data_IF_406647632616
#
_entry.id   IF_406647632616
#
_cell.length_a   1.000
_cell.length_b   1.000
_cell.length_c   1.000
_cell.angle_alpha   90.00
_cell.angle_beta   90.00
_cell.angle_gamma   90.00
#
_symmetry.space_group_name_H-M   'P 1'
#
loop_
_entity.id
_entity.type
_entity.pdbx_description
1 polymer ?
#
# COMPACT_ATOMS: atom_id res chain seq x y z
N UNK A 1 26.57 38.09 -10.77
CA UNK A 1 25.61 38.42 -12.20
C UNK A 1 24.93 39.11 -10.88
N UNK A 2 25.12 41.02 -10.72
CA UNK A 2 24.51 41.55 -10.09
C UNK A 2 23.26 42.36 -11.05
N UNK A 3 21.98 42.01 -9.95
CA UNK A 3 20.76 42.06 -10.38
C UNK A 3 21.35 43.62 -10.56
N UNK A 4 21.18 44.03 -11.71
CA UNK A 4 20.85 45.52 -12.65
C UNK A 4 19.59 46.12 -11.96
N UNK A 5 19.75 47.29 -11.19
CA UNK A 5 18.54 47.69 -10.55
C UNK A 5 17.85 49.36 -11.27
N UNK A 6 17.06 49.08 -11.69
CA UNK A 6 16.39 50.18 -12.79
C UNK A 6 15.17 50.57 -11.70
N UNK A 7 15.29 51.89 -12.29
CA UNK A 7 14.19 52.54 -11.67
C UNK A 7 13.01 53.87 -12.71
N UNK A 8 11.94 53.88 -12.49
CA UNK A 8 10.94 54.56 -13.15
C UNK A 8 10.46 56.16 -12.32
N UNK A 9 10.55 56.62 -13.05
CA UNK A 9 9.77 57.82 -12.75
C UNK A 9 8.48 58.32 -12.73
N UNK A 10 7.77 58.45 -11.64
CA UNK A 10 6.55 58.50 -11.62
C UNK A 10 6.15 59.97 -11.04
N UNK A 11 6.61 60.90 -11.09
CA UNK A 11 6.13 62.16 -10.48
C UNK A 11 5.66 62.96 -11.59
N UNK A 12 4.70 62.67 -11.90
CA UNK A 12 3.73 63.84 -12.67
C UNK A 12 3.33 65.21 -11.73
N UNK A 13 4.09 66.31 -12.07
CA UNK A 13 4.13 67.34 -11.23
C UNK A 13 3.45 67.89 -10.55
N UNK A 14 4.28 68.73 -9.17
CA UNK A 14 3.45 69.97 -8.71
C UNK A 14 2.71 70.38 -9.50
N UNK A 15 2.37 71.73 -9.14
CA UNK A 15 1.98 73.09 -9.62
C UNK A 15 2.89 73.57 -11.26
N UNK A 16 3.86 72.74 -11.25
CA UNK A 16 5.14 73.59 -11.90
C UNK A 16 5.02 72.56 -12.93
N UNK A 17 4.19 71.64 -13.45
CA UNK A 17 3.89 70.17 -14.56
C UNK A 17 5.01 69.01 -14.88
N UNK A 18 5.15 68.21 -15.50
CA UNK A 18 5.02 66.79 -15.32
C UNK A 18 7.09 66.88 -16.03
N UNK A 19 7.48 65.94 -15.12
CA UNK A 19 9.12 66.31 -16.18
C UNK A 19 9.34 64.83 -17.12
N UNK A 20 10.26 65.00 -18.26
CA UNK A 20 10.52 64.84 -19.43
C UNK A 20 10.21 63.04 -19.42
N UNK A 21 10.90 62.66 -18.41
CA UNK A 21 11.25 61.02 -18.07
C UNK A 21 10.04 60.63 -17.73
N UNK A 22 9.13 61.46 -16.62
CA UNK A 22 7.82 60.80 -15.97
C UNK A 22 6.66 61.09 -17.15
N UNK A 23 6.64 61.83 -18.13
CA UNK A 23 5.65 61.60 -19.19
C UNK A 23 5.84 60.61 -20.42
N UNK A 24 6.85 59.98 -19.44
CA UNK A 24 7.43 59.13 -21.43
C UNK A 24 7.53 57.47 -20.42
N UNK A 25 7.22 57.54 -19.72
CA UNK A 25 7.24 56.44 -18.54
C UNK A 25 8.26 55.06 -18.57
N UNK A 26 9.58 56.03 -19.01
CA UNK A 26 10.33 55.58 -19.38
C UNK A 26 11.55 54.33 -18.36
N UNK A 27 11.89 53.53 -18.15
CA UNK A 27 12.56 52.61 -17.33
C UNK A 27 14.57 53.23 -17.31
N UNK A 28 14.75 53.75 -16.39
CA UNK A 28 15.99 53.90 -16.18
C UNK A 28 17.09 53.21 -15.63
N UNK A 29 18.30 52.93 -16.00
CA UNK A 29 18.95 52.08 -15.61
C UNK A 29 19.85 53.01 -14.24
N UNK A 30 20.73 52.18 -13.49
CA UNK A 30 20.83 53.38 -11.97
C UNK A 30 22.05 54.18 -12.36
N UNK A 31 22.56 53.75 -13.30
CA UNK A 31 23.73 54.62 -13.86
C UNK A 31 23.68 56.11 -14.33
N UNK A 32 22.23 56.28 -15.04
CA UNK A 32 22.00 57.69 -15.28
C UNK A 32 21.06 58.58 -14.04
N UNK A 33 21.13 57.62 -13.03
CA UNK A 33 20.15 58.20 -12.30
C UNK A 33 21.05 59.16 -11.08
N UNK A 34 20.66 60.36 -10.52
CA UNK A 34 21.41 61.31 -9.40
C UNK A 34 21.17 60.48 -8.25
N UNK A 35 22.06 60.24 -7.47
CA UNK A 35 21.89 60.19 -6.28
C UNK A 35 22.18 61.03 -5.19
N UNK A 36 21.31 61.74 -4.19
CA UNK A 36 21.13 62.81 -3.28
C UNK A 36 21.66 62.78 -2.11
N UNK A 37 22.19 63.22 -1.10
CA UNK A 37 22.96 63.28 -0.01
C UNK A 37 22.12 61.93 0.79
N UNK A 38 21.02 62.71 0.90
CA UNK A 38 20.09 61.63 1.40
C UNK A 38 20.11 60.07 1.18
N UNK A 39 20.76 59.61 0.20
CA UNK A 39 20.84 58.42 -0.52
C UNK A 39 19.44 57.46 -1.55
N UNK A 40 18.64 59.08 -1.88
CA UNK A 40 17.34 58.37 -2.44
C UNK A 40 17.76 58.72 -4.44
N UNK A 41 17.53 57.99 -4.78
CA UNK A 41 17.61 58.45 -6.65
C UNK A 41 16.53 59.03 -6.78
N UNK A 42 17.29 60.32 -7.27
CA UNK A 42 16.63 61.70 -8.62
C UNK A 42 16.06 61.34 -9.68
N UNK A 43 14.63 61.81 -10.35
CA UNK A 43 14.49 61.57 -11.29
C UNK A 43 15.41 62.69 -12.40
N UNK A 44 16.30 62.25 -13.22
CA UNK A 44 17.00 63.01 -14.12
C UNK A 44 15.89 64.25 -14.92
N UNK A 45 16.64 65.22 -15.14
CA UNK A 45 15.69 66.41 -16.10
C UNK A 45 15.46 68.02 -15.94
N UNK A 46 14.65 68.39 -16.67
CA UNK A 46 14.38 69.41 -16.20
C UNK A 46 12.67 69.72 -16.43
N UNK A 47 12.07 69.89 -15.89
CA UNK A 47 10.24 70.48 -15.70
C UNK A 47 9.86 71.36 -17.32
N UNK A 48 8.71 71.40 -17.83
CA UNK A 48 8.48 72.31 -18.66
C UNK A 48 8.88 73.50 -18.23
N UNK A 49 8.61 73.72 -17.18
CA UNK A 49 9.42 75.68 -16.63
C UNK A 49 10.78 75.74 -16.68
N UNK A 50 11.72 74.85 -16.60
CA UNK A 50 13.44 74.51 -16.98
C UNK A 50 13.64 74.61 -14.77
N UNK A 51 12.79 73.44 -14.28
CA UNK A 51 13.16 73.43 -12.75
C UNK A 51 13.79 72.01 -12.86
N UNK A 52 14.59 71.80 -11.75
CA UNK A 52 15.34 70.63 -11.76
C UNK A 52 13.80 68.86 -11.15
N UNK A 53 14.28 68.38 -11.92
CA UNK A 53 12.96 67.15 -11.16
C UNK A 53 13.23 66.75 -9.73
N UNK A 54 13.19 67.32 -8.60
CA UNK A 54 13.56 67.00 -7.55
C UNK A 54 12.70 65.65 -6.97
N UNK A 55 12.50 64.91 -7.75
CA UNK A 55 11.27 63.67 -6.94
C UNK A 55 12.20 62.16 -6.90
N UNK A 56 11.98 61.84 -5.37
CA UNK A 56 12.25 60.39 -5.08
C UNK A 56 11.65 59.06 -5.68
N UNK A 57 12.83 58.55 -6.37
CA UNK A 57 12.52 57.38 -7.31
C UNK A 57 11.99 55.83 -6.50
N UNK A 58 11.12 55.31 -7.75
CA UNK A 58 10.36 53.99 -6.47
C UNK A 58 11.38 52.94 -6.87
N UNK A 59 12.03 52.21 -6.30
CA UNK A 59 12.77 51.08 -7.07
C UNK A 59 11.90 50.34 -7.35
N UNK A 60 12.36 49.83 -8.50
CA UNK A 60 11.63 48.56 -9.39
C UNK A 60 12.43 47.39 -9.38
N UNK A 61 12.04 46.55 -8.22
CA UNK A 61 12.59 44.92 -8.16
C UNK A 61 12.34 44.04 -8.99
N UNK A 62 13.14 43.61 -10.05
CA UNK A 62 12.69 42.70 -11.11
C UNK A 62 12.60 41.39 -10.55
N UNK A 63 11.13 40.88 -10.36
CA UNK A 63 10.73 39.67 -9.81
C UNK A 63 11.59 38.82 -11.01
N UNK A 64 11.70 37.65 -9.75
CA UNK A 64 13.17 36.71 -9.62
C UNK A 64 12.79 35.73 -10.72
N UNK A 65 12.61 35.35 -11.75
CA UNK A 65 12.37 34.18 -12.32
C UNK A 65 12.94 33.02 -11.93
N UNK A 66 12.17 32.35 -11.08
CA UNK A 66 12.36 30.96 -10.91
C UNK A 66 12.54 29.95 -11.92
N UNK A 67 13.15 29.41 -12.63
CA UNK A 67 13.32 28.35 -13.65
C UNK A 67 12.52 27.44 -13.03
N UNK A 68 11.19 27.29 -13.94
CA UNK A 68 10.45 25.84 -13.72
C UNK A 68 11.09 24.73 -13.97
N UNK A 69 12.57 24.46 -14.03
CA UNK A 69 13.20 23.33 -13.97
C UNK A 69 13.48 22.24 -12.52
N UNK A 70 13.09 23.55 -11.78
CA UNK A 70 13.08 22.95 -9.78
C UNK A 70 11.79 22.09 -9.85
N UNK A 71 10.81 22.48 -10.38
CA UNK A 71 9.47 22.04 -10.22
C UNK A 71 9.21 20.60 -10.99
N UNK A 72 9.92 20.32 -12.35
CA UNK A 72 9.86 18.59 -13.12
C UNK A 72 10.77 17.83 -12.13
N UNK A 73 12.09 17.85 -11.34
CA UNK A 73 12.70 17.11 -10.66
C UNK A 73 12.01 16.45 -9.47
N UNK A 74 11.14 17.29 -8.68
CA UNK A 74 10.43 16.62 -7.74
C UNK A 74 9.05 15.92 -8.24
N UNK A 75 8.73 15.81 -8.99
CA UNK A 75 7.61 14.94 -9.45
C UNK A 75 8.21 13.62 -9.34
N UNK A 76 9.32 13.60 -10.12
CA UNK A 76 9.56 12.03 -10.73
C UNK A 76 10.34 11.49 -9.12
N UNK A 77 11.04 12.05 -8.21
CA UNK A 77 11.23 11.42 -7.20
C UNK A 77 9.92 10.75 -6.64
N UNK A 78 9.53 11.87 -6.09
CA UNK A 78 8.05 11.55 -5.69
C UNK A 78 7.21 9.89 -6.40
N UNK A 79 7.38 10.44 -7.67
CA UNK A 79 6.41 9.25 -8.16
C UNK A 79 7.06 8.04 -7.85
N UNK A 80 8.69 7.90 -8.18
CA UNK A 80 9.26 6.48 -7.77
C UNK A 80 9.04 6.13 -6.63
N UNK A 81 9.31 7.22 -5.46
CA UNK A 81 8.56 7.18 -4.03
C UNK A 81 7.80 6.58 -3.51
N UNK A 82 6.48 7.04 -4.46
CA UNK A 82 5.31 6.27 -4.26
C UNK A 82 5.30 4.46 -5.05
N UNK A 83 5.97 4.52 -5.87
CA UNK A 83 5.95 3.33 -6.60
C UNK A 83 6.44 2.76 -5.96
N UNK A 84 8.11 3.01 -4.80
CA UNK A 84 8.55 1.84 -3.66
C UNK A 84 7.82 2.08 -2.69
N UNK A 85 7.07 2.62 -2.34
CA UNK A 85 5.93 2.23 -1.24
C UNK A 85 5.03 1.69 -0.81
N UNK A 86 4.21 1.35 -2.97
CA UNK A 86 3.44 1.16 -3.24
C UNK A 86 3.81 -0.30 -3.20
N UNK A 87 5.09 -0.91 -3.95
CA UNK A 87 6.05 -2.09 -4.12
C UNK A 87 6.18 -2.44 -2.79
N UNK A 88 6.49 -1.76 -2.05
CA UNK A 88 7.00 -2.63 -0.92
C UNK A 88 5.55 -2.64 0.56
N UNK A 89 4.37 -2.04 0.24
CA UNK A 89 3.18 -2.07 0.98
C UNK A 89 2.34 -3.40 0.42
N UNK A 90 2.38 -3.38 -1.05
CA UNK A 90 1.97 -4.69 -1.57
C UNK A 90 3.12 -5.68 -2.05
N UNK A 91 3.49 -6.00 -1.17
CA UNK A 91 4.24 -7.46 -1.15
C UNK A 91 3.40 -8.21 -0.63
N UNK A 92 2.21 -8.64 -1.43
CA UNK A 92 1.10 -9.50 -0.79
C UNK A 92 1.56 -10.64 0.09
N UNK A 93 1.28 -11.33 0.55
CA UNK A 93 1.39 -12.67 1.16
C UNK A 93 0.32 -13.45 1.15
N UNK A 94 0.87 -14.84 0.36
CA UNK A 94 -0.36 -16.18 0.74
C UNK A 94 -0.83 -16.23 2.26
N UNK A 95 -1.70 -16.53 2.33
CA UNK A 95 -2.61 -16.82 3.77
C UNK A 95 -3.34 -18.13 3.63
N UNK A 96 -3.19 -18.97 3.93
CA UNK A 96 -3.84 -20.59 4.26
C UNK A 96 -4.60 -20.03 5.13
N UNK A 97 -6.11 -20.53 5.44
CA UNK A 97 -7.31 -20.54 6.60
C UNK A 97 -7.90 -21.41 5.66
N UNK A 98 -8.39 -22.79 6.85
CA UNK A 98 -9.36 -23.63 7.05
C UNK A 98 -10.99 -22.88 8.19
N UNK A 99 -11.58 -23.80 7.65
CA UNK A 99 -13.18 -23.18 8.55
C UNK A 99 -12.93 -23.89 9.67
N UNK A 100 -12.04 -25.42 10.35
CA UNK A 100 -12.32 -26.29 10.87
C UNK A 100 -10.87 -26.41 11.13
N UNK A 101 -10.37 -26.72 12.03
CA UNK A 101 -9.08 -27.31 13.05
C UNK A 101 -9.02 -28.57 13.51
N UNK A 102 -10.59 -29.04 13.64
CA UNK A 102 -9.97 -30.04 14.30
C UNK A 102 -11.55 -31.01 13.71
N UNK A 103 -11.46 -32.22 13.03
CA UNK A 103 -12.64 -33.09 12.28
C UNK A 103 -12.63 -34.41 13.29
N UNK A 104 -13.69 -34.99 13.20
CA UNK A 104 -14.21 -36.07 13.48
C UNK A 104 -14.99 -37.44 12.33
N UNK A 105 -13.95 -38.72 12.53
CA UNK A 105 -14.46 -39.28 11.38
C UNK A 105 -15.51 -40.63 11.58
N UNK A 106 -16.18 -41.54 10.95
CA UNK A 106 -16.39 -42.91 11.22
C UNK A 106 -15.65 -43.55 10.00
N UNK A 107 -15.83 -44.55 10.43
CA UNK A 107 -14.53 -45.80 9.36
C UNK A 107 -15.28 -45.45 7.90
N UNK A 108 -15.04 -45.13 6.75
CA UNK A 108 -15.11 -45.17 5.33
C UNK A 108 -15.57 -43.78 5.39
N UNK A 109 -15.65 -43.38 6.15
CA UNK A 109 -16.35 -41.56 5.99
C UNK A 109 -14.99 -40.98 5.31
N UNK A 110 -15.67 -39.86 4.23
CA UNK A 110 -15.31 -38.66 3.63
C UNK A 110 -15.72 -37.41 4.28
N UNK A 111 -14.51 -36.49 4.16
CA UNK A 111 -15.29 -35.11 5.04
C UNK A 111 -14.22 -34.22 4.02
N UNK A 112 -15.50 -33.53 3.41
CA UNK A 112 -14.76 -32.17 2.54
C UNK A 112 -14.24 -31.20 3.58
N UNK A 113 -12.94 -30.76 3.12
CA UNK A 113 -12.12 -29.58 3.51
C UNK A 113 -12.05 -28.54 2.99
N UNK A 114 -12.36 -27.33 3.40
CA UNK A 114 -12.48 -26.23 2.42
C UNK A 114 -11.25 -25.35 3.15
N UNK A 115 -10.10 -24.52 1.56
CA UNK A 115 -9.28 -24.07 2.45
C UNK A 115 -9.16 -23.01 1.44
N UNK A 116 -8.76 -22.13 2.14
CA UNK A 116 -9.00 -20.21 1.60
C UNK A 116 -7.70 -19.69 1.60
N UNK A 117 -7.62 -18.93 0.41
CA UNK A 117 -6.44 -18.66 0.44
C UNK A 117 -7.13 -16.83 1.06
N UNK A 118 -7.00 -16.24 1.96
CA UNK A 118 -7.28 -14.80 2.40
C UNK A 118 -6.16 -14.00 2.47
N UNK A 119 -5.21 -14.50 1.80
CA UNK A 119 -3.93 -13.69 0.99
C UNK A 119 -4.10 -13.18 -0.32
N UNK A 120 -3.12 -12.25 -0.65
CA UNK A 120 -2.89 -11.38 -1.82
C UNK A 120 -1.90 -11.59 -2.74
N UNK A 121 -1.24 -13.13 -2.55
CA UNK A 121 -0.46 -13.85 -3.13
C UNK A 121 -0.99 -15.28 -3.72
N UNK A 122 -1.23 -16.23 -5.05
CA UNK A 122 -1.48 -17.72 -5.01
C UNK A 122 -0.70 -18.23 -3.94
N UNK A 123 -1.55 -19.07 -2.95
CA UNK A 123 -1.35 -20.24 -2.45
C UNK A 123 -1.07 -21.48 -3.23
N UNK A 124 0.01 -21.98 -3.21
CA UNK A 124 0.39 -22.98 -3.04
C UNK A 124 0.96 -23.91 -2.07
N UNK A 125 0.14 -25.05 -2.32
CA UNK A 125 0.44 -26.50 -1.20
C UNK A 125 1.26 -27.52 -2.24
N UNK A 126 2.37 -27.78 -1.28
CA UNK A 126 2.97 -28.49 -1.40
C UNK A 126 3.03 -29.86 -1.53
N UNK A 127 2.37 -30.46 0.39
CA UNK A 127 2.53 -31.61 0.23
C UNK A 127 1.61 -31.66 1.91
N UNK A 128 0.89 -32.82 2.00
CA UNK A 128 -0.12 -32.89 2.93
C UNK A 128 0.74 -34.35 3.55
N UNK A 129 0.82 -34.40 5.19
CA UNK A 129 1.43 -35.48 6.15
C UNK A 129 0.10 -36.02 7.51
N UNK A 130 0.33 -36.75 7.24
CA UNK A 130 -0.81 -37.51 8.58
C UNK A 130 0.24 -38.16 9.38
N UNK A 131 0.15 -37.76 10.83
CA UNK A 131 1.27 -38.34 11.79
C UNK A 131 0.93 -39.83 12.09
N UNK A 132 -0.40 -40.78 11.66
CA UNK A 132 -0.92 -41.88 11.60
C UNK A 132 -1.19 -42.11 10.22
N UNK A 133 -1.57 -43.39 10.22
CA UNK A 133 -1.59 -44.10 9.00
C UNK A 133 -3.23 -44.99 8.94
N UNK A 134 -4.26 -45.06 8.08
CA UNK A 134 -5.59 -45.08 7.86
C UNK A 134 -6.37 -43.95 7.35
N UNK A 135 -5.56 -42.25 7.16
CA UNK A 135 -6.27 -41.26 6.78
C UNK A 135 -5.84 -41.24 5.27
N UNK A 136 -6.25 -41.05 4.28
CA UNK A 136 -5.77 -40.07 3.22
C UNK A 136 -6.52 -39.30 2.78
N UNK A 137 -5.89 -38.65 1.44
CA UNK A 137 -6.32 -37.35 0.93
C UNK A 137 -6.47 -38.00 -0.51
N UNK A 138 -7.57 -37.22 -1.12
CA UNK A 138 -7.89 -37.32 -2.53
C UNK A 138 -8.10 -35.71 -3.24
N UNK A 139 -7.88 -35.73 -4.00
CA UNK A 139 -6.49 -36.12 -4.74
C UNK A 139 -5.17 -36.56 -3.69
N UNK A 140 -4.11 -37.18 -4.47
CA UNK A 140 -3.28 -37.60 -3.49
C UNK A 140 -2.12 -36.86 -3.79
N UNK A 141 -2.11 -36.21 -5.18
CA UNK A 141 -0.87 -35.29 -5.03
C UNK A 141 -1.66 -33.74 -5.15
N UNK A 142 -1.32 -33.31 -4.04
CA UNK A 142 -2.30 -31.95 -3.95
C UNK A 142 -1.35 -30.62 -4.11
N UNK A 143 -0.71 -30.64 -5.50
CA UNK A 143 -0.03 -29.80 -5.94
C UNK A 143 -1.63 -29.01 -6.42
N UNK A 144 -2.09 -27.63 -5.30
CA UNK A 144 -3.25 -27.40 -5.16
C UNK A 144 -2.79 -25.85 -5.14
N UNK A 145 -3.15 -24.98 -6.46
CA UNK A 145 -3.21 -23.59 -6.45
C UNK A 145 -4.32 -22.89 -6.21
N UNK A 146 -4.50 -21.93 -5.06
CA UNK A 146 -5.81 -20.89 -5.24
C UNK A 146 -5.18 -20.06 -5.15
N UNK A 147 -5.91 -19.03 -5.84
CA UNK A 147 -5.92 -17.83 -6.12
C UNK A 147 -6.44 -16.99 -5.01
N UNK A 148 -5.47 -15.82 -5.17
CA UNK A 148 -5.71 -14.96 -4.06
C UNK A 148 -7.39 -14.79 -3.60
N UNK A 149 -7.72 -14.51 -2.81
CA UNK A 149 -9.05 -14.44 -2.10
C UNK A 149 -10.40 -15.32 -2.71
N UNK A 150 -9.75 -17.13 -3.37
CA UNK A 150 -10.81 -18.11 -3.62
C UNK A 150 -10.49 -18.73 -2.65
N UNK A 151 -11.17 -20.19 -2.71
CA UNK A 151 -11.15 -21.05 -2.01
C UNK A 151 -10.90 -22.34 -3.10
N UNK A 152 -10.55 -23.53 -2.39
CA UNK A 152 -10.33 -24.80 -2.91
C UNK A 152 -10.92 -25.91 -2.07
N UNK A 153 -11.27 -27.27 -2.21
CA UNK A 153 -11.19 -28.23 -1.51
C UNK A 153 -10.43 -29.49 -1.63
N UNK A 154 -10.22 -30.01 -0.45
CA UNK A 154 -9.34 -31.39 -0.60
C UNK A 154 -10.35 -32.51 0.47
N UNK A 155 -10.76 -33.79 0.14
CA UNK A 155 -11.14 -35.12 0.61
C UNK A 155 -10.41 -35.77 1.71
N UNK A 156 -10.71 -35.71 2.45
CA UNK A 156 -10.08 -36.41 3.70
C UNK A 156 -10.97 -37.92 4.20
N UNK A 157 -10.39 -38.82 3.61
CA UNK A 157 -10.79 -39.91 3.73
C UNK A 157 -10.34 -40.82 4.86
N UNK A 158 -10.84 -41.52 5.91
CA UNK A 158 -10.60 -42.69 6.86
C UNK A 158 -11.09 -44.11 6.25
N UNK A 159 -9.97 -44.87 6.37
CA UNK A 159 -9.90 -46.06 5.87
C UNK A 159 -11.36 -46.94 6.56
N UNK A 160 -11.80 -47.91 5.61
CA UNK A 160 -13.01 -48.94 6.22
C UNK A 160 -12.65 -49.23 7.49
N UNK A 161 -11.61 -49.95 7.45
CA UNK A 161 -11.41 -51.07 8.64
C UNK A 161 -10.82 -50.39 9.71
N UNK A 162 -10.74 -49.43 10.57
CA UNK A 162 -10.27 -48.71 11.57
C UNK A 162 -10.88 -49.64 12.89
N UNK A 163 -10.39 -50.39 13.30
CA UNK A 163 -10.80 -51.50 14.37
C UNK A 163 -10.68 -50.46 15.77
N UNK A 164 -10.07 -49.69 16.30
CA UNK A 164 -10.17 -48.67 17.27
C UNK A 164 -9.93 -47.38 16.89
N UNK A 165 -10.14 -46.77 18.07
CA UNK A 165 -10.54 -45.25 17.83
C UNK A 165 -8.70 -44.49 17.19
N UNK A 166 -8.74 -43.73 16.29
CA UNK A 166 -7.28 -43.45 15.93
C UNK A 166 -7.19 -41.66 16.35
N UNK A 167 -6.30 -41.11 17.00
CA UNK A 167 -6.06 -39.40 16.46
C UNK A 167 -5.04 -39.50 16.00
N UNK A 168 -5.17 -38.68 15.06
CA UNK A 168 -4.03 -38.18 13.76
C UNK A 168 -4.11 -36.50 13.71
N UNK A 169 -2.85 -36.22 13.32
CA UNK A 169 -2.50 -34.84 12.82
C UNK A 169 -2.76 -34.48 11.46
N UNK A 170 -2.62 -33.59 10.76
CA UNK A 170 -2.64 -33.26 9.38
C UNK A 170 -1.89 -32.33 9.65
N UNK A 171 -0.68 -32.19 8.46
CA UNK A 171 0.11 -31.16 8.62
C UNK A 171 -0.02 -30.79 6.57
N UNK A 172 0.01 -29.19 6.77
CA UNK A 172 -0.34 -29.11 5.80
C UNK A 172 1.11 -27.93 5.20
N UNK A 173 1.77 -28.11 4.19
CA UNK A 173 3.08 -27.43 3.83
C UNK A 173 2.64 -26.47 2.74
N UNK A 174 3.03 -25.37 2.79
CA UNK A 174 2.72 -24.29 1.37
C UNK A 174 3.53 -23.41 1.56
N UNK A 175 3.29 -22.24 0.47
CA UNK A 175 4.26 -21.03 1.08
C UNK A 175 3.26 -20.25 1.63
N UNK A 176 2.27 -20.44 2.43
CA UNK A 176 1.47 -19.19 3.15
C UNK A 176 2.24 -18.71 4.54
N UNK A 177 2.50 -17.79 4.42
CA UNK A 177 3.04 -16.73 5.90
C UNK A 177 2.65 -17.38 7.16
N UNK A 178 1.55 -18.72 7.41
CA UNK A 178 1.27 -19.28 8.28
C UNK A 178 1.61 -20.83 8.38
N UNK A 179 2.71 -20.71 7.45
CA UNK A 179 3.07 -22.57 7.40
C UNK A 179 4.12 -23.01 8.35
N UNK A 180 4.08 -24.07 8.53
CA UNK A 180 2.97 -25.36 8.83
C UNK A 180 1.85 -25.18 9.75
N UNK A 181 0.72 -25.29 8.27
CA UNK A 181 -0.53 -25.25 9.05
C UNK A 181 -0.71 -27.43 9.88
N UNK A 182 -1.55 -27.46 11.36
CA UNK A 182 -2.05 -28.53 11.61
C UNK A 182 -3.17 -28.19 11.92
N UNK A 183 -4.02 -29.24 12.02
CA UNK A 183 -5.46 -30.18 12.27
C UNK A 183 -5.20 -31.20 12.65
N UNK A 184 -6.01 -31.35 13.75
CA UNK A 184 -6.51 -32.83 14.63
C UNK A 184 -7.48 -33.25 14.35
N UNK A 185 -7.32 -34.80 13.71
CA UNK A 185 -8.16 -35.49 13.45
C UNK A 185 -8.42 -36.79 14.03
N UNK A 186 -9.85 -36.91 14.12
CA UNK A 186 -10.23 -38.04 15.04
C UNK A 186 -10.96 -39.47 14.15
N UNK A 187 -10.55 -40.50 14.16
CA UNK A 187 -11.35 -41.90 13.96
C UNK A 187 -11.85 -42.57 14.98
N UNK A 188 -13.54 -42.19 14.98
CA UNK A 188 -14.40 -42.88 15.85
C UNK A 188 -14.41 -44.68 15.29
N UNK A 189 -13.66 -45.09 15.44
CA UNK A 189 -14.23 -46.83 14.97
C UNK A 189 -15.17 -47.34 15.33
N UNK A 190 -16.16 -46.90 16.31
CA UNK A 190 -17.30 -46.85 16.75
C UNK A 190 -18.09 -46.31 17.66
N UNK A 191 -18.54 -45.43 16.32
CA UNK A 191 -19.49 -44.62 17.00
C UNK A 191 -20.90 -44.94 17.89
N UNK A 192 -21.58 -46.73 17.77
CA UNK A 192 -22.57 -46.80 18.12
C UNK A 192 -22.03 -48.23 19.07
N UNK A 193 -20.31 -47.91 19.28
CA UNK A 193 -19.78 -49.55 20.04
C UNK A 193 -20.91 -49.80 21.48
N UNK A 194 -21.63 -48.83 22.00
CA UNK A 194 -21.93 -48.39 23.49
C UNK A 194 -23.51 -49.22 23.02
N UNK A 195 -24.20 -49.20 21.60
CA UNK A 195 -25.35 -49.93 21.62
C UNK A 195 -25.39 -51.36 21.29
N UNK A 196 -24.31 -51.80 20.78
CA UNK A 196 -23.89 -53.21 20.07
C UNK A 196 -23.47 -53.84 21.82
N UNK A 197 -23.05 -53.30 22.65
CA UNK A 197 -22.42 -54.09 24.17
C UNK A 197 -23.87 -54.43 24.72
N UNK A 198 -24.73 -53.24 24.55
CA UNK A 198 -25.99 -53.46 25.35
C UNK A 198 -27.03 -54.33 25.11
N UNK A 199 -26.99 -54.63 23.14
CA UNK A 199 -27.78 -55.17 22.34
C UNK A 199 -27.63 -56.74 22.58
N UNK A 200 -26.25 -57.13 22.73
CA UNK A 200 -25.59 -58.58 22.90
C UNK A 200 -26.01 -58.87 24.81
N UNK A 201 -25.84 -57.56 25.10
CA UNK A 201 -25.89 -58.01 26.86
C UNK A 201 -27.41 -58.48 26.98
N UNK A 202 -28.33 -57.94 26.37
CA UNK A 202 -29.72 -58.33 26.74
C UNK A 202 -29.20 -59.86 25.69
N UNK A 203 -29.45 -60.47 24.95
CA UNK A 203 -29.81 -61.77 24.62
C UNK A 203 -29.14 -62.88 25.52
N UNK A 204 -28.38 -62.51 26.34
CA UNK A 204 -27.78 -63.36 27.17
C UNK A 204 -28.44 -63.09 28.50
N UNK A 205 -29.94 -62.09 28.79
CA UNK A 205 -30.82 -62.29 29.80
C UNK A 205 -31.80 -63.13 29.72
N UNK A 206 -32.09 -63.34 28.33
CA UNK A 206 -33.44 -63.95 27.28
C UNK A 206 -33.39 -65.93 27.70
N UNK A 207 -32.72 -66.49 28.13
CA UNK A 207 -32.18 -67.81 28.50
C UNK A 207 -31.77 -68.26 29.64
N UNK A 208 -32.94 -68.18 30.69
CA UNK A 208 -32.87 -68.92 32.35
C UNK A 208 -34.34 -69.76 31.94
#
# INVERSE_FOLDING_TARGET
MATEVTYRCKNTGGPDGDCEHAATDEIIMASAVTIGDDGQAYCPGETVFGEPCGAALEEVIPKKKIPWVAFSIASAMVVVLSLIIWFAMFRGSALLRVDETALTFSPGQTVRVEIFNDGDLGLEIDRIEFSQQGFSIEPQEAELEVAPGESAYIRVILAQHVQDSIQSTMTIFSNSSTDPLTMDLVGNANPWGVADKLNSSSTLLGKE
#
